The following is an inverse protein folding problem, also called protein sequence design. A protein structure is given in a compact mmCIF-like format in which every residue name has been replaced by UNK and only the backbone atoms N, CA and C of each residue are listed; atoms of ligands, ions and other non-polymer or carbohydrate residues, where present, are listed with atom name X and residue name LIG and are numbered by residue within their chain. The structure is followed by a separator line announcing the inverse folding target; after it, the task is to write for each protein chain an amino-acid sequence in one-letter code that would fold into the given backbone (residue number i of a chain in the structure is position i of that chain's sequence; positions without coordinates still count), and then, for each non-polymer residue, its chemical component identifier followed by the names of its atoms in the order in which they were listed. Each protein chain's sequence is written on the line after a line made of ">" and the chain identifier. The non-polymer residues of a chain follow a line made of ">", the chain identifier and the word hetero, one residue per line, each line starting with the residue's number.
data_IF_369924909133
#
_entry.id   IF_369924909133
#
_cell.length_a   1.000
_cell.length_b   1.000
_cell.length_c   1.000
_cell.angle_alpha   90.00
_cell.angle_beta   90.00
_cell.angle_gamma   90.00
#
_symmetry.space_group_name_H-M   'P 1'
#
loop_
_entity.id
_entity.type
_entity.pdbx_description
1 polymer ?
#
# COMPACT_ATOMS: atom_id res chain seq x y z
N UNK A 1 15.17 -3.99 -32.08
CA UNK A 1 14.12 -3.31 -31.45
C UNK A 1 14.61 -2.53 -30.28
N UNK A 2 13.82 -1.74 -30.10
CA UNK A 2 14.44 -0.68 -28.84
C UNK A 2 14.02 -1.50 -27.28
N UNK A 3 14.50 -1.67 -26.42
CA UNK A 3 14.39 -2.13 -25.14
C UNK A 3 13.46 -1.47 -24.56
N UNK A 4 12.86 -1.30 -23.91
CA UNK A 4 11.70 -0.27 -23.12
C UNK A 4 12.76 0.04 -22.27
N UNK A 5 12.39 1.85 -21.95
CA UNK A 5 12.88 2.74 -20.58
C UNK A 5 12.16 1.49 -19.39
N UNK A 6 13.16 1.42 -18.22
CA UNK A 6 12.45 1.16 -17.25
C UNK A 6 12.67 2.42 -15.55
N UNK A 7 11.87 2.05 -15.12
CA UNK A 7 11.38 3.07 -13.81
C UNK A 7 11.39 2.38 -12.91
N UNK A 8 12.00 2.98 -11.68
CA UNK A 8 11.76 2.49 -10.63
C UNK A 8 10.75 2.39 -9.41
N UNK A 9 10.18 1.78 -8.81
CA UNK A 9 9.21 2.16 -7.75
C UNK A 9 10.01 1.01 -6.65
N UNK A 10 10.04 2.18 -5.08
CA UNK A 10 10.64 1.43 -3.84
C UNK A 10 9.39 1.41 -3.10
N UNK A 11 9.08 0.33 -2.63
CA UNK A 11 7.93 0.00 -1.70
C UNK A 11 8.76 -0.78 -0.94
N UNK A 12 8.63 -1.02 0.61
CA UNK A 12 9.22 -1.93 1.72
C UNK A 12 7.76 -3.79 1.49
N UNK A 13 7.03 -3.94 1.31
CA UNK A 13 6.44 -5.19 0.98
C UNK A 13 6.88 -5.38 -0.32
N UNK A 14 6.72 -6.84 -0.41
CA UNK A 14 6.53 -7.29 -1.85
C UNK A 14 5.51 -7.28 -2.35
N UNK A 15 4.27 -6.44 -1.95
CA UNK A 15 3.14 -6.79 -2.63
C UNK A 15 2.58 -5.24 -3.05
N UNK A 16 2.01 -5.47 -4.36
CA UNK A 16 1.31 -4.05 -5.00
C UNK A 16 0.36 -4.59 -5.86
N UNK A 17 -0.63 -3.24 -6.17
CA UNK A 17 -1.51 -3.47 -7.09
C UNK A 17 -1.61 -2.30 -8.36
N UNK A 18 -1.91 -2.85 -9.30
CA UNK A 18 -2.73 -1.93 -10.12
C UNK A 18 -3.94 -1.74 -10.03
N UNK A 19 -4.48 -0.15 -10.19
CA UNK A 19 -5.72 0.19 -10.54
C UNK A 19 -6.34 -0.21 -11.73
N UNK A 20 -7.78 -0.49 -12.52
CA UNK A 20 -8.25 -1.27 -13.22
C UNK A 20 -7.28 -0.69 -14.80
N UNK A 21 -7.06 0.78 -14.98
CA UNK A 21 -6.79 1.28 -16.19
C UNK A 21 -4.97 1.22 -16.11
N UNK A 22 -3.86 0.94 -15.29
CA UNK A 22 -2.96 0.96 -14.64
C UNK A 22 -2.14 1.76 -15.04
N UNK A 23 -2.71 3.30 -14.60
CA UNK A 23 -2.34 4.29 -14.11
C UNK A 23 -1.46 4.54 -13.17
N UNK A 24 -2.47 4.01 -12.22
CA UNK A 24 -1.42 3.81 -10.71
C UNK A 24 -1.20 2.76 -10.33
N UNK A 25 -0.19 2.92 -9.75
CA UNK A 25 0.26 1.61 -8.37
C UNK A 25 0.07 1.92 -6.88
N UNK A 26 -0.50 0.70 -6.29
CA UNK A 26 -0.16 1.23 -4.61
C UNK A 26 0.74 -0.13 -4.26
N UNK A 27 1.47 0.21 -3.52
CA UNK A 27 2.60 -0.47 -2.95
C UNK A 27 2.33 -0.24 -1.46
N UNK A 28 2.88 -1.23 -0.22
CA UNK A 28 2.94 -0.77 1.07
C UNK A 28 4.38 -0.62 1.19
N UNK A 29 4.60 0.38 2.18
CA UNK A 29 5.65 1.16 2.53
C UNK A 29 5.82 1.38 4.41
N UNK A 30 7.29 0.33 4.97
CA UNK A 30 7.30 0.42 6.47
C UNK A 30 7.44 1.77 6.82
N UNK A 31 7.21 2.34 7.88
CA UNK A 31 6.90 3.69 7.91
C UNK A 31 7.62 3.80 9.58
N UNK A 32 7.41 2.49 10.23
CA UNK A 32 8.20 1.88 11.77
C UNK A 32 8.69 0.94 11.51
N UNK A 33 10.29 0.73 12.62
CA UNK A 33 10.57 -0.33 12.61
C UNK A 33 11.29 -0.28 13.95
N UNK A 34 10.35 -1.14 15.42
CA UNK A 34 10.90 -0.57 16.83
C UNK A 34 11.70 -1.64 16.74
N UNK A 35 12.91 -1.59 17.82
CA UNK A 35 14.20 -2.31 18.13
C UNK A 35 13.73 -3.67 17.94
N UNK A 36 13.78 -4.65 17.29
CA UNK A 36 13.39 -5.67 16.83
C UNK A 36 13.29 -6.00 15.50
N UNK A 37 13.42 -5.65 14.76
CA UNK A 37 13.50 -5.60 12.99
C UNK A 37 12.61 -5.96 12.09
N UNK A 38 11.24 -6.28 12.62
CA UNK A 38 10.02 -6.49 11.94
C UNK A 38 9.01 -4.57 11.35
N UNK A 39 9.04 -4.44 10.60
CA UNK A 39 8.40 -3.31 10.29
C UNK A 39 6.97 -3.75 11.65
N UNK A 40 6.22 -2.72 12.05
CA UNK A 40 5.49 -2.42 13.05
C UNK A 40 3.86 -1.69 12.59
N UNK A 41 4.49 -0.73 11.48
CA UNK A 41 3.43 0.74 10.77
C UNK A 41 3.86 0.87 9.08
N UNK A 42 2.98 0.43 8.41
CA UNK A 42 2.67 0.82 7.07
C UNK A 42 2.01 1.62 6.53
N UNK A 43 2.48 2.21 5.26
CA UNK A 43 1.93 3.57 4.76
C UNK A 43 2.01 2.47 3.24
N UNK A 44 0.43 2.84 2.88
CA UNK A 44 0.44 2.50 1.32
C UNK A 44 0.51 4.31 0.46
N UNK A 45 1.56 3.49 -0.29
CA UNK A 45 2.09 4.67 -1.34
C UNK A 45 1.25 4.46 -2.85
N UNK A 46 1.16 5.97 -2.99
CA UNK A 46 0.48 5.72 -4.47
C UNK A 46 1.22 6.53 -5.22
N UNK A 47 1.58 5.64 -6.81
CA UNK A 47 2.66 6.10 -7.63
C UNK A 47 1.80 5.64 -9.04
N UNK A 48 2.10 6.88 -9.90
CA UNK A 48 1.92 7.10 -11.25
C UNK A 48 2.70 6.00 -12.17
N UNK A 49 2.24 5.16 -12.62
CA UNK A 49 2.61 3.67 -13.61
C UNK A 49 3.79 4.10 -14.66
N UNK A 50 3.71 5.38 -15.38
CA UNK A 50 3.78 5.40 -16.53
C UNK A 50 5.59 6.25 -16.20
N UNK A 51 5.45 7.28 -14.90
CA UNK A 51 6.82 8.18 -14.52
C UNK A 51 7.43 7.56 -13.37
N UNK A 52 6.60 6.35 -12.60
CA UNK A 52 7.25 6.11 -11.40
C UNK A 52 7.16 7.26 -10.38
N UNK A 53 6.69 8.26 -10.35
CA UNK A 53 6.37 9.48 -9.51
C UNK A 53 5.66 8.87 -8.55
N UNK A 54 5.93 9.45 -7.05
CA UNK A 54 4.87 9.17 -5.86
C UNK A 54 4.44 10.43 -5.85
N UNK A 55 2.72 10.27 -5.87
CA UNK A 55 1.23 11.21 -5.74
C UNK A 55 0.94 10.96 -4.55
N UNK A 56 0.90 10.29 -3.38
CA UNK A 56 0.75 10.51 -2.48
C UNK A 56 0.82 9.41 -1.55
N UNK A 57 1.07 9.22 -0.28
CA UNK A 57 0.99 8.66 1.04
C UNK A 57 0.03 8.38 2.12
N UNK A 58 -0.76 7.47 1.78
CA UNK A 58 -1.78 7.22 2.42
C UNK A 58 -1.19 6.74 3.76
N UNK A 59 -1.13 7.66 4.80
CA UNK A 59 -0.82 7.26 6.62
C UNK A 59 -1.33 6.49 7.06
N UNK A 60 -1.32 5.75 8.37
CA UNK A 60 -2.21 5.55 9.12
C UNK A 60 -1.17 5.51 10.51
N UNK A 61 -1.59 5.47 11.44
CA UNK A 61 -0.88 5.23 12.79
C UNK A 61 -1.26 3.79 12.95
N UNK A 62 -0.58 3.16 13.80
CA UNK A 62 -0.87 1.48 14.45
C UNK A 62 -0.81 0.30 13.88
N UNK A 63 -1.39 0.48 12.27
CA UNK A 63 -1.44 -0.99 11.83
C UNK A 63 -0.76 -1.93 10.78
N UNK A 64 -0.41 -2.99 10.23
CA UNK A 64 -0.17 -3.45 9.00
C UNK A 64 -0.93 -3.51 8.44
N UNK A 65 -0.63 -3.04 6.78
CA UNK A 65 -1.14 -3.57 5.45
C UNK A 65 -0.86 -4.14 5.01
N UNK A 66 -1.65 -5.57 4.56
CA UNK A 66 -1.47 -7.31 4.63
C UNK A 66 -1.72 -7.18 3.13
N UNK A 67 -2.81 -6.28 3.00
CA UNK A 67 -3.68 -6.72 1.69
C UNK A 67 -4.41 -5.20 0.96
N UNK A 68 -4.24 -5.01 -0.63
CA UNK A 68 -4.99 -3.96 -1.09
C UNK A 68 -5.43 -4.52 -2.37
N UNK A 69 -6.94 -3.78 -3.17
CA UNK A 69 -7.22 -3.98 -4.01
C UNK A 69 -8.18 -2.44 -4.41
N UNK A 70 -8.15 -2.17 -6.09
CA UNK A 70 -8.57 -1.37 -6.51
C UNK A 70 -10.15 -2.04 -6.56
N UNK A 71 -11.21 -1.00 -7.01
CA UNK A 71 -12.47 -1.12 -7.61
C UNK A 71 -12.61 -1.38 -9.16
N UNK A 72 -13.02 -1.81 -9.79
CA UNK A 72 -13.41 -1.85 -11.02
C UNK A 72 -13.36 -0.52 -11.86
N UNK A 73 -14.12 0.69 -11.20
CA UNK A 73 -14.03 1.41 -11.75
C UNK A 73 -13.26 2.81 -11.46
N UNK A 74 -12.13 1.61 -10.75
CA UNK A 74 -10.71 2.99 -10.26
C UNK A 74 -10.84 3.82 -9.55
N UNK A 75 -11.72 4.36 -8.69
CA UNK A 75 -12.38 5.17 -7.88
C UNK A 75 -12.43 5.06 -6.58
N UNK A 76 -11.93 3.65 -6.08
CA UNK A 76 -11.79 3.85 -4.60
C UNK A 76 -10.78 2.42 -4.92
N UNK A 77 -9.78 2.75 -3.66
CA UNK A 77 -8.85 1.71 -2.84
C UNK A 77 -9.13 1.48 -1.74
N UNK A 78 -9.53 -0.06 -1.54
CA UNK A 78 -9.84 -1.00 -0.11
C UNK A 78 -8.34 -1.46 0.49
N UNK A 79 -8.25 -1.28 1.95
CA UNK A 79 -6.44 -1.80 1.90
C UNK A 79 -7.44 -2.18 3.70
N UNK A 80 -6.73 -3.78 3.36
CA UNK A 80 -7.19 -4.40 5.05
C UNK A 80 -5.65 -4.58 5.83
N UNK A 81 -6.12 -4.28 6.66
CA UNK A 81 -5.43 -3.81 8.06
C UNK A 81 -5.59 -4.97 9.48
N UNK A 82 -4.62 -5.14 10.17
CA UNK A 82 -4.20 -5.89 10.98
C UNK A 82 -3.52 -5.38 12.05
N UNK A 83 -3.77 -5.04 13.17
CA UNK A 83 -3.17 -4.50 14.13
C UNK A 83 -1.54 -5.28 14.90
N UNK A 84 -0.84 -4.97 15.00
CA UNK A 84 0.16 -5.12 15.74
C UNK A 84 0.48 -6.31 16.27
N UNK A 85 -0.96 -6.05 17.72
CA UNK A 85 -1.34 -7.13 18.84
C UNK A 85 -1.67 -8.10 17.98
N UNK A 86 -2.64 -8.08 16.95
CA UNK A 86 -3.10 -9.03 16.39
C UNK A 86 -2.39 -10.06 15.94
N UNK A 87 -1.09 -9.60 14.98
CA UNK A 87 -0.04 -10.58 14.66
C UNK A 87 1.23 -11.41 15.87
N UNK A 88 1.01 -10.41 16.98
CA UNK A 88 2.20 -10.85 17.84
C UNK A 88 1.69 -12.14 19.29
N UNK A 89 0.44 -11.59 19.75
CA UNK A 89 -0.03 -11.39 20.78
C UNK A 89 -1.74 -12.07 21.09
N UNK A 90 -2.56 -12.00 19.60
CA UNK A 90 -3.84 -12.24 20.14
C UNK A 90 -4.56 -12.40 18.67
N UNK A 91 -4.75 -13.64 18.35
CA UNK A 91 -5.72 -13.96 16.69
C UNK A 91 -6.66 -13.70 17.10
N UNK A 92 -7.30 -12.87 18.33
CA UNK A 92 -8.46 -12.59 18.24
C UNK A 92 -8.70 -10.64 18.04
N UNK A 93 -7.98 -10.01 17.50
CA UNK A 93 -7.74 -9.03 17.20
C UNK A 93 -8.66 -8.66 15.72
N UNK A 94 -9.58 -7.78 15.85
CA UNK A 94 -10.41 -7.72 14.73
C UNK A 94 -9.63 -7.20 13.83
N UNK A 95 -9.46 -7.61 12.32
CA UNK A 95 -9.03 -6.99 11.35
C UNK A 95 -10.34 -6.00 10.73
N UNK A 96 -9.32 -4.81 10.24
CA UNK A 96 -10.14 -3.77 9.36
C UNK A 96 -10.03 -3.87 8.21
N UNK A 97 -10.99 -2.98 7.66
CA UNK A 97 -10.98 -2.19 6.02
C UNK A 97 -11.00 -1.00 6.45
N UNK A 98 -10.21 -0.47 5.18
CA UNK A 98 -10.17 1.20 5.00
C UNK A 98 -10.73 1.20 3.49
N UNK A 99 -11.36 2.48 3.33
CA UNK A 99 -12.04 2.89 2.09
C UNK A 99 -11.36 4.15 1.61
N UNK A 100 -10.45 4.56 0.68
CA UNK A 100 -10.22 5.85 0.28
C UNK A 100 -10.69 6.19 -1.17
N UNK A 101 -11.03 7.16 -1.52
CA UNK A 101 -11.39 7.58 -2.33
C UNK A 101 -10.16 8.27 -3.33
N UNK A 102 -10.13 8.11 -4.70
CA UNK A 102 -9.03 7.73 -5.23
C UNK A 102 -9.25 9.22 -5.98
N UNK A 103 -9.71 10.63 -5.46
CA UNK A 103 -9.54 11.65 -6.31
C UNK A 103 -7.66 12.18 -7.11
N UNK A 104 -7.34 12.02 -8.14
CA UNK A 104 -6.49 12.75 -8.70
C UNK A 104 -6.90 14.49 -8.99
N UNK A 105 -5.63 14.89 -8.25
CA UNK A 105 -6.20 16.54 -8.99
C UNK A 105 -5.82 16.78 -9.98
#
# INVERSE_FOLDING_TARGET
>A
LAIPYWTNVTFSDAYFVFNPDASLIAGGRCSETPAGGYCTESDMQLFNAETGESLFTITRDYDHINRAAFTPDGRWLLTGHTPLYGMMYSPLADANIHIWGINTP
#
